data_IF_151078211450
#
_entry.id   IF_151078211450
#
_cell.length_a   1.000
_cell.length_b   1.000
_cell.length_c   1.000
_cell.angle_alpha   90.00
_cell.angle_beta   90.00
_cell.angle_gamma   90.00
#
_symmetry.space_group_name_H-M   'P 1'
#
loop_
_entity.id
_entity.type
_entity.pdbx_description
1 polymer ?
#
# COMPACT_ATOMS: atom_id res chain seq x y z
N UNK A 1 11.88 -6.10 -5.95
CA UNK A 1 12.97 -6.74 -5.70
C UNK A 1 12.82 -6.45 -3.80
N UNK A 2 13.25 -7.71 -3.20
CA UNK A 2 13.30 -7.62 -1.98
C UNK A 2 14.43 -7.83 -0.90
N UNK A 3 14.30 -8.30 0.13
CA UNK A 3 15.54 -8.43 1.11
C UNK A 3 15.67 -10.37 1.19
N UNK A 4 15.86 -10.97 0.01
CA UNK A 4 15.39 -12.54 -0.18
C UNK A 4 17.05 -13.44 0.59
N UNK A 5 17.96 -12.51 0.37
CA UNK A 5 19.28 -13.12 1.35
C UNK A 5 19.69 -12.77 2.50
N UNK A 6 20.45 -13.78 3.00
CA UNK A 6 21.05 -13.58 4.09
C UNK A 6 22.30 -12.36 4.21
N UNK A 7 22.58 -11.49 5.44
CA UNK A 7 23.84 -10.34 4.63
C UNK A 7 25.03 -10.96 5.83
N UNK A 8 26.02 -11.49 6.07
CA UNK A 8 26.88 -11.70 6.98
C UNK A 8 26.30 -13.01 7.98
N UNK A 9 25.82 -13.68 7.60
CA UNK A 9 24.96 -14.44 8.07
C UNK A 9 23.30 -14.16 8.71
N UNK A 10 23.38 -12.70 9.04
CA UNK A 10 21.77 -12.28 9.18
C UNK A 10 20.43 -12.39 8.17
N UNK A 11 19.88 -12.16 8.81
CA UNK A 11 18.26 -12.20 7.84
C UNK A 11 18.18 -10.69 7.93
N UNK A 12 17.62 -10.46 6.84
CA UNK A 12 16.61 -9.05 6.83
C UNK A 12 16.12 -8.62 8.25
N UNK A 13 14.75 -8.76 8.47
CA UNK A 13 14.10 -8.90 9.37
C UNK A 13 15.41 -8.75 10.96
N UNK A 14 16.41 -9.37 11.04
CA UNK A 14 17.22 -8.90 11.98
C UNK A 14 17.50 -7.48 12.05
N UNK A 15 17.82 -6.57 11.12
CA UNK A 15 17.80 -4.99 11.62
C UNK A 15 17.05 -4.42 10.56
N UNK A 16 16.11 -4.63 9.57
CA UNK A 16 15.26 -3.76 8.66
C UNK A 16 13.71 -3.66 9.89
N UNK A 17 13.49 -2.92 10.34
CA UNK A 17 12.63 -2.65 10.71
C UNK A 17 10.87 -2.35 10.25
N UNK A 18 11.11 -2.32 9.12
CA UNK A 18 9.47 -1.77 8.14
C UNK A 18 10.32 -1.72 6.90
N UNK A 19 9.12 -2.33 6.10
CA UNK A 19 9.45 -2.55 4.70
C UNK A 19 8.00 -1.99 3.42
N UNK A 20 8.15 -1.62 2.81
CA UNK A 20 7.03 -1.07 1.97
C UNK A 20 7.62 -1.45 0.49
N UNK A 21 6.28 -2.14 -0.14
CA UNK A 21 6.69 -2.37 -1.79
C UNK A 21 5.72 -1.91 -2.30
N UNK A 22 6.37 -1.76 -3.68
CA UNK A 22 5.85 -1.32 -4.64
C UNK A 22 5.34 -1.93 -5.26
N UNK A 23 5.23 -3.52 -5.25
CA UNK A 23 5.03 -4.86 -6.22
C UNK A 23 4.21 -5.83 -5.45
N UNK A 24 3.45 -5.63 -4.99
CA UNK A 24 2.41 -6.27 -4.41
C UNK A 24 3.12 -6.82 -3.20
N UNK A 25 4.02 -7.80 -3.47
CA UNK A 25 4.48 -8.46 -2.21
C UNK A 25 3.31 -8.76 -0.93
N UNK A 26 2.72 -9.56 -1.22
CA UNK A 26 1.55 -10.16 -0.16
C UNK A 26 1.92 -11.58 -0.22
N UNK A 27 2.90 -11.91 -0.96
CA UNK A 27 4.07 -13.38 -0.08
C UNK A 27 5.91 -12.65 0.36
N UNK A 28 5.08 -11.99 1.32
CA UNK A 28 6.47 -11.45 2.11
C UNK A 28 7.28 -11.87 2.57
N UNK A 29 6.94 -13.43 2.65
CA UNK A 29 8.37 -14.50 3.55
C UNK A 29 8.85 -14.68 2.38
N UNK A 30 8.74 -14.65 1.40
CA UNK A 30 9.38 -15.00 -0.03
C UNK A 30 10.23 -13.59 -0.44
N UNK A 31 9.69 -12.62 0.19
CA UNK A 31 10.44 -11.46 -0.65
C UNK A 31 11.69 -10.28 0.34
N UNK A 32 10.66 -11.03 2.19
CA UNK A 32 11.59 -10.36 2.70
C UNK A 32 12.05 -11.02 4.09
N UNK A 33 12.92 -12.03 3.81
CA UNK A 33 13.45 -12.79 4.47
C UNK A 33 13.50 -12.38 6.32
N UNK A 34 12.58 -13.24 7.09
CA UNK A 34 12.87 -13.15 8.30
C UNK A 34 12.65 -11.87 9.26
N UNK A 35 11.19 -11.40 8.38
CA UNK A 35 10.25 -9.89 8.72
C UNK A 35 9.25 -10.78 9.01
N UNK A 36 8.53 -10.25 10.35
CA UNK A 36 7.51 -10.27 10.76
C UNK A 36 5.94 -9.73 9.49
N UNK A 37 5.31 -10.29 9.75
CA UNK A 37 3.93 -9.64 8.43
C UNK A 37 3.37 -8.39 8.94
N UNK A 38 3.88 -7.59 10.51
CA UNK A 38 3.14 -6.52 10.55
C UNK A 38 4.75 -5.35 10.71
N UNK A 39 5.19 -6.12 9.89
CA UNK A 39 6.43 -5.29 9.73
C UNK A 39 6.35 -4.71 8.20
N UNK A 40 5.68 -5.23 7.09
CA UNK A 40 5.89 -5.07 5.95
C UNK A 40 4.38 -4.76 5.32
N UNK A 41 4.03 -3.73 4.42
CA UNK A 41 3.43 -2.69 3.71
C UNK A 41 3.29 -3.48 2.30
N UNK A 42 2.02 -4.07 2.24
CA UNK A 42 1.92 -4.71 0.38
C UNK A 42 1.41 -3.37 -0.38
N UNK A 43 1.52 -3.66 -1.70
CA UNK A 43 0.36 -2.29 -2.31
C UNK A 43 -0.62 -3.24 -3.67
N UNK A 44 -1.57 -2.47 -3.83
CA UNK A 44 -2.60 -2.73 -4.96
C UNK A 44 -1.91 -3.62 -6.27
N UNK A 45 -0.44 -4.02 -6.63
CA UNK A 45 -0.20 -4.59 -7.62
C UNK A 45 -1.02 -5.56 -8.30
N UNK A 46 -1.66 -5.43 -9.14
CA UNK A 46 -2.22 -5.93 -9.87
C UNK A 46 -1.88 -5.04 -11.63
N UNK A 47 -0.80 -5.93 -12.24
CA UNK A 47 -0.27 -5.62 -13.48
C UNK A 47 -1.53 -5.78 -14.64
N UNK A 48 -2.62 -6.19 -14.59
CA UNK A 48 -3.63 -6.54 -14.95
C UNK A 48 -4.62 -5.05 -15.54
N UNK A 49 -5.09 -4.44 -14.30
CA UNK A 49 -5.66 -3.36 -13.98
C UNK A 49 -4.42 -1.93 -13.97
N UNK A 50 -4.86 -0.90 -14.71
CA UNK A 50 -3.82 0.23 -14.38
C UNK A 50 -4.65 1.04 -12.89
N UNK A 51 -6.35 0.73 -12.84
CA UNK A 51 -6.94 1.21 -12.24
C UNK A 51 -6.87 0.21 -10.99
N UNK A 52 -6.95 -0.87 -10.39
CA UNK A 52 -6.56 -1.92 -9.43
C UNK A 52 -5.23 -1.36 -9.00
N UNK A 53 -4.62 -0.84 -9.79
CA UNK A 53 -2.84 -1.20 -9.23
C UNK A 53 -2.85 0.54 -8.40
N UNK A 54 -3.27 1.71 -8.64
CA UNK A 54 -3.31 2.84 -8.03
C UNK A 54 -4.37 2.84 -6.75
N UNK A 55 -5.11 2.08 -6.69
CA UNK A 55 -6.17 2.28 -5.97
C UNK A 55 -6.03 1.53 -4.74
N UNK A 56 -6.48 1.82 -3.72
CA UNK A 56 -6.84 1.28 -1.83
C UNK A 56 -8.44 0.41 -2.26
N UNK A 57 -8.20 -0.58 -2.72
CA UNK A 57 -9.55 -1.35 -2.53
C UNK A 57 -10.11 -1.76 -1.57
N UNK A 58 -11.22 -1.69 -0.78
CA UNK A 58 -12.07 -2.41 0.35
C UNK A 58 -11.29 -3.74 0.52
N UNK A 59 -11.19 -4.75 -0.60
CA UNK A 59 -10.69 -6.02 -0.57
C UNK A 59 -9.09 -5.96 0.29
N UNK A 60 -8.37 -5.64 -0.37
CA UNK A 60 -6.56 -5.13 -0.29
C UNK A 60 -6.94 -4.67 1.37
N UNK A 61 -7.38 -3.88 1.59
CA UNK A 61 -7.19 -3.02 3.15
C UNK A 61 -8.05 -3.65 4.28
N UNK A 62 -8.98 -4.54 3.93
CA UNK A 62 -9.53 -5.82 4.71
C UNK A 62 -8.68 -6.91 4.65
N UNK A 63 -8.19 -7.50 3.49
CA UNK A 63 -7.07 -8.51 3.87
C UNK A 63 -5.28 -7.76 4.39
N UNK A 64 -5.28 -6.62 4.41
CA UNK A 64 -4.47 -5.94 5.10
C UNK A 64 -4.62 -6.26 6.31
N UNK A 65 -5.78 -5.70 7.02
CA UNK A 65 -6.47 -6.01 8.56
C UNK A 65 -6.02 -6.95 9.27
N UNK A 66 -6.81 -8.31 8.26
CA UNK A 66 -7.52 -9.63 8.90
C UNK A 66 -5.90 -10.17 8.69
N UNK A 67 -4.89 -10.04 7.80
CA UNK A 67 -3.94 -10.71 7.73
C UNK A 67 -2.75 -10.17 8.74
N UNK A 68 -2.85 -9.00 9.35
CA UNK A 68 -1.98 -8.39 10.34
C UNK A 68 -0.69 -7.63 9.44
N UNK A 69 -0.71 -7.17 8.50
CA UNK A 69 0.15 -6.67 7.93
C UNK A 69 0.26 -4.89 8.07
N UNK A 70 1.26 -4.71 8.11
CA UNK A 70 1.89 -3.26 9.16
C UNK A 70 1.28 -2.10 8.37
N UNK A 71 0.87 -2.28 7.43
CA UNK A 71 0.22 -0.93 6.36
C UNK A 71 0.14 -1.39 4.87
N UNK A 72 -0.47 -0.14 4.25
CA UNK A 72 -0.74 -0.83 2.57
C UNK A 72 -0.17 0.75 1.86
N UNK A 73 0.68 0.18 1.02
CA UNK A 73 1.13 1.02 -0.09
C UNK A 73 0.22 1.76 -1.14
N UNK A 74 0.20 2.80 -1.15
CA UNK A 74 -0.71 3.85 -2.70
C UNK A 74 0.69 4.15 -3.93
N UNK A 75 0.40 3.87 -4.36
CA UNK A 75 1.15 4.46 -5.06
C UNK A 75 0.44 5.18 -6.33
N UNK A 76 1.00 6.08 -6.92
CA UNK A 76 1.51 7.56 -6.33
C UNK A 76 0.52 8.73 -6.21
N UNK A 77 0.27 9.32 -5.10
CA UNK A 77 -0.37 10.02 -4.83
C UNK A 77 -0.36 11.84 -5.61
N UNK A 78 -1.10 12.29 -6.91
CA UNK A 78 -1.02 13.10 -7.64
C UNK A 78 -2.04 14.22 -7.28
N UNK A 79 -2.50 14.52 -6.34
CA UNK A 79 -3.75 15.58 -5.51
C UNK A 79 -3.81 16.58 -6.12
N UNK A 80 -2.96 17.27 -7.23
CA UNK A 80 -2.74 18.21 -8.60
C UNK A 80 -3.17 17.99 -9.80
N UNK A 81 -3.84 16.67 -10.09
CA UNK A 81 -4.50 16.09 -11.38
C UNK A 81 -5.72 15.66 -11.08
N UNK A 82 -6.30 16.56 -11.78
CA UNK A 82 -8.34 16.39 -12.17
C UNK A 82 -8.53 14.90 -12.51
N UNK A 83 -7.45 14.39 -13.63
CA UNK A 83 -7.71 13.28 -13.70
C UNK A 83 -7.39 11.71 -13.11
N UNK A 84 -6.68 12.06 -12.08
CA UNK A 84 -7.18 11.14 -10.69
C UNK A 84 -7.59 11.07 -9.58
N UNK A 85 -8.09 12.90 -9.32
CA UNK A 85 -8.44 13.15 -8.31
C UNK A 85 -9.83 12.06 -7.54
N UNK A 86 -10.75 11.30 -8.23
CA UNK A 86 -11.61 10.50 -8.11
C UNK A 86 -10.91 9.35 -7.08
N UNK A 87 -9.95 8.66 -7.94
CA UNK A 87 -9.52 7.60 -7.88
C UNK A 87 -8.75 7.54 -6.54
N UNK A 88 -7.93 9.23 -6.52
CA UNK A 88 -7.28 9.02 -4.79
C UNK A 88 -7.76 9.57 -3.83
N UNK A 89 -9.41 10.30 -4.31
CA UNK A 89 -9.62 10.25 -2.75
C UNK A 89 -10.64 9.13 -2.84
N UNK A 90 -10.99 8.32 -3.48
CA UNK A 90 -11.82 6.83 -3.48
C UNK A 90 -10.35 6.49 -2.15
N UNK A 91 -9.15 6.22 -3.03
CA UNK A 91 -8.29 5.32 -1.91
C UNK A 91 -7.89 6.15 -0.35
N UNK A 92 -7.90 7.20 -0.35
CA UNK A 92 -7.88 7.78 0.99
C UNK A 92 -9.28 7.45 1.86
N UNK A 93 -10.29 7.28 1.32
CA UNK A 93 -12.03 7.21 2.26
C UNK A 93 -11.76 6.09 2.51
N UNK A 94 -11.39 4.65 1.42
CA UNK A 94 -11.13 3.44 1.70
C UNK A 94 -10.67 2.91 2.80
N UNK A 95 -8.75 4.07 2.72
CA UNK A 95 -8.30 3.63 3.64
C UNK A 95 -7.99 3.71 5.34
N UNK A 96 -8.99 5.22 5.60
CA UNK A 96 -9.53 5.38 6.71
C UNK A 96 -10.67 4.91 7.02
N UNK A 97 -12.08 4.63 6.47
CA UNK A 97 -12.44 3.42 6.36
C UNK A 97 -12.62 1.70 7.19
N UNK A 98 -11.59 1.16 6.22
CA UNK A 98 -11.25 0.21 6.07
C UNK A 98 -10.12 -0.48 7.30
N UNK A 99 -9.11 0.26 7.29
CA UNK A 99 -7.65 -0.07 8.41
C UNK A 99 -7.90 1.36 9.47
N UNK A 100 -8.77 2.21 9.86
CA UNK A 100 -8.51 3.03 10.86
C UNK A 100 -10.23 3.29 11.49
N UNK A 101 -11.32 2.67 10.71
CA UNK A 101 -12.59 2.44 11.27
C UNK A 101 -13.20 4.02 11.17
N UNK A 102 -12.50 5.25 10.08
CA UNK A 102 -12.81 6.76 10.42
C UNK A 102 -13.47 6.85 8.70
N UNK A 103 -14.14 7.84 9.24
CA UNK A 103 -14.65 8.89 7.80
C UNK A 103 -14.08 9.65 7.45
N UNK A 104 -13.26 10.53 6.30
CA UNK A 104 -12.36 11.32 5.73
C UNK A 104 -13.43 11.86 4.76
N UNK A 105 -13.34 13.06 5.15
CA UNK A 105 -14.08 13.77 4.38
C UNK A 105 -12.97 15.12 4.30
N UNK A 106 -13.55 15.37 2.63
CA UNK A 106 -12.38 16.12 1.81
C UNK A 106 -13.46 17.49 1.78
N UNK A 107 -12.95 18.77 1.85
CA UNK A 107 -13.35 19.80 2.31
C UNK A 107 -12.69 20.72 0.69
N UNK A 108 -11.63 20.25 0.26
CA UNK A 108 -10.58 21.18 -1.17
C UNK A 108 -11.72 20.81 -2.07
N UNK A 109 -11.20 21.76 -3.15
CA UNK A 109 -12.04 21.74 -4.32
C UNK A 109 -11.13 20.49 -5.42
N UNK A 110 -11.95 19.92 -6.44
CA UNK A 110 -11.20 19.68 -7.43
C UNK A 110 -10.17 20.04 -8.05
N UNK A 111 -8.78 19.74 -8.72
CA UNK A 111 -8.23 20.65 -9.27
C UNK A 111 -8.60 20.93 -10.85
N UNK A 112 -8.64 21.85 -11.50
CA UNK A 112 -8.88 21.70 -12.78
C UNK A 112 -7.28 21.37 -13.98
N UNK A 113 -6.30 21.20 -13.24
CA UNK A 113 -5.08 20.41 -13.99
C UNK A 113 -5.33 19.43 -14.21
N UNK A 114 -5.21 18.86 -15.96
CA UNK A 114 -4.30 17.20 -16.17
C UNK A 114 -3.47 17.14 -16.26
N UNK A 115 -3.32 15.89 -16.72
CA UNK A 115 -1.74 15.46 -17.33
C UNK A 115 -1.49 16.41 -18.60
#
# INVERSE_FOLDING_TARGET
YGFYKKIEGMEPGDFVDYAISDYGSWDYEHYYLGMERNQVAPCSANFASSYARWTATQNNLQRVRNEGFGGFMVYCLTFHVADVWNREMESLRNIAKYLYDDNLVFTGEKPETTW
#
